data_IF_572441974084
#
_entry.id   IF_572441974084
#
_cell.length_a   1.000
_cell.length_b   1.000
_cell.length_c   1.000
_cell.angle_alpha   90.00
_cell.angle_beta   90.00
_cell.angle_gamma   90.00
#
_symmetry.space_group_name_H-M   'P 1'
#
loop_
_entity.id
_entity.type
_entity.pdbx_description
1 polymer ?
#
# COMPACT_ATOMS: atom_id res chain seq x y z
N UNK A 1 29.74 -58.87 4.05
CA UNK A 1 28.66 -58.61 3.76
C UNK A 1 28.10 -56.94 3.60
N UNK A 2 27.72 -56.71 2.38
CA UNK A 2 27.22 -55.38 1.54
C UNK A 2 27.07 -54.07 2.63
N UNK A 3 28.12 -53.41 1.77
CA UNK A 3 28.08 -51.72 2.49
C UNK A 3 26.71 -51.17 1.58
N UNK A 4 25.81 -50.95 2.03
CA UNK A 4 24.98 -50.24 1.72
C UNK A 4 24.86 -48.82 2.33
N UNK A 5 24.96 -47.72 1.91
CA UNK A 5 24.45 -46.25 2.42
C UNK A 5 23.08 -46.13 2.66
N UNK A 6 23.13 -45.19 3.99
CA UNK A 6 21.67 -44.43 3.76
C UNK A 6 21.76 -43.29 4.57
N UNK A 7 22.58 -42.17 4.33
CA UNK A 7 22.58 -41.23 4.42
C UNK A 7 21.08 -40.71 4.50
N UNK A 8 20.58 -40.39 5.51
CA UNK A 8 18.98 -40.11 5.03
C UNK A 8 19.46 -37.88 5.61
N UNK A 9 19.88 -37.39 4.52
CA UNK A 9 19.91 -36.13 3.96
C UNK A 9 18.23 -35.46 4.35
N UNK A 10 17.87 -34.88 5.51
CA UNK A 10 16.54 -34.24 5.61
C UNK A 10 16.49 -33.11 4.63
N UNK A 11 16.31 -33.02 3.66
CA UNK A 11 16.41 -32.12 2.73
C UNK A 11 15.05 -31.13 3.11
N UNK A 12 14.99 -30.19 4.36
CA UNK A 12 14.13 -29.55 4.67
C UNK A 12 13.84 -28.20 3.60
N UNK A 13 13.74 -28.31 2.45
CA UNK A 13 12.99 -27.78 1.31
C UNK A 13 13.23 -26.04 2.18
N UNK A 14 13.15 -25.35 2.42
CA UNK A 14 13.24 -23.58 3.04
C UNK A 14 12.92 -23.14 1.63
N UNK A 15 11.06 -23.51 1.56
CA UNK A 15 10.60 -22.90 0.40
C UNK A 15 10.57 -21.38 0.99
N UNK A 16 11.23 -20.60 0.23
CA UNK A 16 11.61 -19.20 0.16
C UNK A 16 10.57 -18.11 -0.70
N UNK A 17 9.49 -18.53 0.29
CA UNK A 17 7.58 -17.94 -0.60
C UNK A 17 8.31 -16.18 -0.91
N UNK A 18 8.22 -16.43 -2.08
CA UNK A 18 8.26 -14.48 -1.91
C UNK A 18 6.77 -13.91 -1.46
N UNK A 19 7.71 -12.96 -0.08
CA UNK A 19 6.59 -12.54 0.67
C UNK A 19 5.47 -11.25 -0.31
N UNK A 20 4.13 -11.86 0.06
CA UNK A 20 3.27 -10.59 -0.90
C UNK A 20 2.75 -9.22 0.12
N UNK A 21 2.72 -8.52 -0.28
CA UNK A 21 1.55 -7.44 0.52
C UNK A 21 0.47 -8.15 0.93
N UNK A 22 -0.16 -7.87 2.06
CA UNK A 22 -1.21 -8.84 2.48
C UNK A 22 -2.48 -7.83 2.31
N UNK A 23 -3.05 -7.53 1.12
CA UNK A 23 -3.97 -6.71 0.54
C UNK A 23 -5.24 -6.63 1.04
N UNK A 24 -6.20 -6.02 1.18
CA UNK A 24 -7.65 -6.33 1.51
C UNK A 24 -8.36 -4.90 1.01
N UNK A 25 -9.97 -5.08 1.22
CA UNK A 25 -10.32 -4.13 0.90
C UNK A 25 -10.44 -2.85 1.88
N UNK A 26 -10.75 -1.81 1.37
CA UNK A 26 -10.89 -0.59 2.83
C UNK A 26 -12.22 -1.13 3.84
N UNK A 27 -13.04 -1.45 3.95
CA UNK A 27 -13.84 -2.14 4.90
C UNK A 27 -13.32 -3.09 5.72
N UNK A 28 -12.33 -4.02 5.23
CA UNK A 28 -11.71 -5.25 5.92
C UNK A 28 -10.74 -3.79 6.93
N UNK A 29 -10.16 -3.15 6.31
CA UNK A 29 -8.68 -2.51 6.91
C UNK A 29 -9.80 -1.21 7.84
N UNK A 30 -10.78 -0.99 7.40
CA UNK A 30 -11.73 0.00 8.40
C UNK A 30 -12.28 -0.90 10.16
N UNK A 31 -12.49 -2.85 9.49
CA UNK A 31 -13.04 -2.95 10.64
C UNK A 31 -11.84 -3.69 11.39
N UNK A 32 -10.58 -4.00 10.69
CA UNK A 32 -9.52 -4.72 11.42
C UNK A 32 -8.81 -3.29 12.74
N UNK A 33 -9.06 -2.34 11.69
CA UNK A 33 -8.60 -0.99 12.76
C UNK A 33 -9.33 -0.81 14.04
N UNK A 34 -10.98 -0.82 13.80
CA UNK A 34 -11.32 -0.99 15.15
C UNK A 34 -10.97 -2.17 16.07
N UNK A 35 -10.19 -3.25 15.72
CA UNK A 35 -10.03 -4.32 16.40
C UNK A 35 -8.94 -3.71 17.03
N UNK A 36 -7.80 -3.64 16.07
CA UNK A 36 -6.49 -3.60 16.57
C UNK A 36 -5.87 -2.05 15.70
N UNK A 37 -5.75 -0.89 16.53
CA UNK A 37 -5.43 -0.05 15.80
C UNK A 37 -3.99 0.12 15.32
N UNK A 38 -4.49 0.10 13.89
CA UNK A 38 -3.03 -0.08 12.57
C UNK A 38 -3.03 1.65 11.53
N UNK A 39 -2.58 1.51 11.53
CA UNK A 39 -2.34 2.52 9.71
C UNK A 39 -2.82 2.10 8.68
N UNK A 40 -3.69 2.96 7.85
CA UNK A 40 -3.87 2.02 6.48
C UNK A 40 -2.89 2.45 5.60
N UNK A 41 -2.58 1.87 4.46
CA UNK A 41 -1.68 2.47 3.63
C UNK A 41 -2.73 1.92 2.42
N UNK A 42 -3.13 2.32 1.35
CA UNK A 42 -3.57 2.81 0.99
C UNK A 42 -3.01 2.60 -0.75
N UNK A 43 -3.09 1.74 -1.83
CA UNK A 43 -2.70 2.05 -3.19
C UNK A 43 -4.23 1.96 -4.37
N UNK A 44 -4.33 3.16 -4.45
CA UNK A 44 -5.17 4.00 -5.50
C UNK A 44 -4.86 3.92 -6.85
N UNK A 45 -5.38 2.95 -7.94
CA UNK A 45 -5.02 2.53 -9.06
C UNK A 45 -6.79 2.67 -9.98
N UNK A 46 -5.99 2.62 -11.57
CA UNK A 46 -7.40 2.16 -12.18
C UNK A 46 -6.53 0.98 -13.09
N UNK A 47 -7.35 -0.33 -13.43
CA UNK A 47 -6.75 -0.96 -14.43
C UNK A 47 -5.77 -0.59 -15.54
N UNK A 48 -6.28 0.11 -16.02
CA UNK A 48 -5.54 1.12 -17.57
C UNK A 48 -4.29 1.79 -17.39
N UNK A 49 -3.88 1.90 -15.63
CA UNK A 49 -2.95 2.88 -15.24
C UNK A 49 -1.52 2.42 -15.65
N UNK A 50 -0.60 2.31 -16.37
CA UNK A 50 0.60 2.26 -16.90
C UNK A 50 1.25 1.88 -15.69
N UNK A 51 1.44 3.19 -15.44
CA UNK A 51 2.62 3.49 -13.94
C UNK A 51 1.99 3.01 -12.90
N UNK A 52 0.81 2.78 -12.04
CA UNK A 52 0.46 1.76 -11.35
C UNK A 52 0.68 -0.06 -11.50
N UNK A 53 0.39 -0.12 -12.43
CA UNK A 53 1.22 -1.72 -12.84
C UNK A 53 3.15 -1.68 -12.45
N UNK A 54 3.68 -0.57 -12.85
CA UNK A 54 5.07 -0.03 -12.99
C UNK A 54 5.46 -0.34 -11.23
N UNK A 55 3.92 0.18 -10.64
CA UNK A 55 3.91 0.31 -8.82
C UNK A 55 4.18 -0.87 -8.09
N UNK A 56 3.14 -1.84 -9.14
CA UNK A 56 3.04 -3.08 -8.66
C UNK A 56 3.64 -4.17 -8.89
N UNK A 57 4.89 -3.77 -9.91
CA UNK A 57 5.53 -5.18 -10.00
C UNK A 57 6.68 -4.85 -10.05
N UNK A 58 7.21 -3.35 -9.65
CA UNK A 58 8.94 -3.08 -9.17
C UNK A 58 9.02 -2.69 -7.88
N UNK A 59 7.83 -1.86 -7.52
CA UNK A 59 8.11 -1.43 -6.22
C UNK A 59 7.30 -2.13 -4.66
N UNK A 60 6.13 -2.67 -5.45
CA UNK A 60 5.17 -3.37 -4.39
C UNK A 60 5.67 -4.97 -4.44
N UNK A 61 6.89 -5.73 -4.99
CA UNK A 61 7.25 -6.76 -4.82
C UNK A 61 8.98 -6.89 -4.34
N UNK A 62 9.27 -5.25 -3.89
CA UNK A 62 10.29 -5.20 -2.97
C UNK A 62 10.20 -5.30 -1.70
N UNK A 63 11.38 -6.67 -1.55
CA UNK A 63 11.26 -7.49 0.08
C UNK A 63 10.80 -6.78 1.20
N UNK A 64 11.93 -5.84 1.16
CA UNK A 64 12.12 -4.62 1.94
C UNK A 64 10.69 -3.38 2.32
N UNK A 65 10.41 -3.20 1.15
CA UNK A 65 8.99 -2.30 1.09
C UNK A 65 7.57 -3.62 1.75
N UNK A 66 7.46 -4.50 0.91
CA UNK A 66 6.22 -5.67 1.74
C UNK A 66 6.45 -6.21 3.20
N UNK A 67 7.55 -6.13 3.68
CA UNK A 67 7.80 -6.62 5.07
C UNK A 67 7.26 -5.36 5.92
N UNK A 68 7.66 -3.78 5.18
CA UNK A 68 7.85 -2.72 6.22
C UNK A 68 6.08 -2.45 6.37
N UNK A 69 5.50 -2.69 4.92
CA UNK A 69 4.08 -2.59 5.16
C UNK A 69 3.47 -3.28 5.74
N UNK A 70 3.46 -4.57 5.73
CA UNK A 70 2.61 -6.15 6.45
C UNK A 70 3.02 -5.94 7.89
N UNK A 71 4.38 -5.43 8.10
CA UNK A 71 4.31 -4.98 9.78
C UNK A 71 3.72 -4.02 9.91
N UNK A 72 3.78 -2.83 9.94
CA UNK A 72 3.28 -1.46 10.00
C UNK A 72 1.79 -1.41 9.43
N UNK A 73 0.91 -1.17 8.15
CA UNK A 73 -0.34 -1.35 7.93
C UNK A 73 -1.05 -1.93 7.83
N UNK A 74 -2.18 -1.80 7.62
CA UNK A 74 -3.33 -2.68 6.74
C UNK A 74 -3.30 -2.22 5.34
N UNK A 75 -2.56 -3.23 4.50
CA UNK A 75 -2.33 -2.36 3.44
C UNK A 75 -3.87 -2.81 1.95
N UNK A 76 -3.99 -1.56 1.79
CA UNK A 76 -5.39 -1.84 1.07
C UNK A 76 -5.34 -1.51 -0.49
N UNK A 77 -6.00 -1.99 -1.92
CA UNK A 77 -5.78 -2.23 -3.31
C UNK A 77 -6.94 -1.57 -3.38
N UNK A 78 -7.08 -0.26 -3.85
CA UNK A 78 -8.71 0.60 -3.98
C UNK A 78 -8.65 0.92 -5.52
N UNK A 79 -9.24 0.35 -6.28
CA UNK A 79 -9.43 0.10 -7.66
C UNK A 79 -10.62 1.82 -7.66
N UNK A 80 -10.04 2.89 -7.89
CA UNK A 80 -10.52 4.74 -8.05
C UNK A 80 -11.94 4.70 -8.99
N UNK A 81 -11.67 3.59 -9.87
CA UNK A 81 -12.70 3.25 -11.07
C UNK A 81 -13.29 2.35 -11.04
N UNK A 82 -13.49 1.39 -9.74
CA UNK A 82 -14.02 -0.34 -9.34
C UNK A 82 -16.00 0.60 -9.14
N UNK A 83 -15.83 -1.04 -8.83
CA UNK A 83 -17.51 -0.87 -8.26
C UNK A 83 -17.71 -1.57 -6.77
N UNK A 84 -16.59 -1.49 -6.15
CA UNK A 84 -16.78 -1.53 -4.74
C UNK A 84 -17.48 -0.61 -3.81
N UNK A 85 -18.31 -1.12 -2.96
CA UNK A 85 -18.65 0.14 -2.00
C UNK A 85 -17.64 0.25 -0.89
N UNK A 86 -17.62 1.30 -0.38
CA UNK A 86 -16.88 2.15 1.02
C UNK A 86 -17.46 2.47 1.92
N UNK A 87 -17.81 1.75 2.85
CA UNK A 87 -18.12 2.43 4.29
C UNK A 87 -17.54 3.19 5.37
N UNK A 88 -17.03 4.46 4.63
CA UNK A 88 -16.29 5.37 5.40
C UNK A 88 -16.83 6.61 6.44
N UNK A 89 -16.49 6.70 7.69
CA UNK A 89 -16.83 7.98 8.74
C UNK A 89 -18.53 8.54 8.86
N UNK A 90 -19.51 6.70 8.29
CA UNK A 90 -21.12 6.60 8.34
C UNK A 90 -21.50 7.04 6.96
N UNK A 91 -20.72 7.73 6.27
CA UNK A 91 -21.14 7.59 4.55
C UNK A 91 -20.46 6.25 3.97
N UNK A 92 -21.57 5.38 2.88
CA UNK A 92 -21.34 4.79 2.20
C UNK A 92 -21.19 5.58 0.88
N UNK A 93 -19.87 5.11 -0.22
CA UNK A 93 -19.31 5.81 -0.68
C UNK A 93 -19.53 4.40 -2.08
N UNK A 94 -19.80 4.72 -3.41
CA UNK A 94 -20.33 3.77 -4.51
C UNK A 94 -19.38 4.33 -6.24
N UNK A 95 -19.60 3.76 -7.09
CA UNK A 95 -19.55 4.62 -8.35
C UNK A 95 -20.92 4.25 -8.58
N UNK A 96 -21.53 5.24 -8.85
CA UNK A 96 -22.16 5.62 -9.68
C UNK A 96 -22.71 5.28 -11.47
N UNK A 97 -21.59 6.28 -11.38
CA UNK A 97 -21.45 5.95 -13.12
C UNK A 97 -20.01 4.43 -13.72
N UNK A 98 -20.24 3.68 -12.59
CA UNK A 98 -20.05 2.30 -13.39
C UNK A 98 -20.33 1.49 -14.14
N UNK A 99 -19.49 1.01 -15.57
CA UNK A 99 -19.50 0.95 -16.55
C UNK A 99 -18.86 -0.60 -16.71
N UNK A 100 -19.92 -1.74 -16.32
CA UNK A 100 -19.06 -3.17 -16.29
C UNK A 100 -18.22 -3.29 -17.59
N UNK A 101 -18.98 -2.92 -18.96
CA UNK A 101 -18.28 -3.34 -19.98
C UNK A 101 -17.31 -2.83 -20.05
N UNK A 102 -16.58 -1.77 -19.32
CA UNK A 102 -15.43 -0.90 -19.20
C UNK A 102 -14.47 -1.25 -18.48
N UNK A 103 -14.73 -2.09 -17.52
CA UNK A 103 -13.99 -2.27 -16.10
C UNK A 103 -12.48 -2.96 -16.31
N UNK A 104 -11.93 -3.11 -17.64
CA UNK A 104 -10.65 -3.67 -18.33
C UNK A 104 -9.91 -1.86 -18.42
N UNK A 105 -10.75 -0.74 -18.78
CA UNK A 105 -10.97 0.67 -19.52
C UNK A 105 -11.29 1.44 -18.57
N UNK A 106 -10.89 2.29 -19.13
CA UNK A 106 -11.38 4.37 -18.76
C UNK A 106 -13.09 4.09 -18.09
N UNK A 107 -13.58 4.07 -17.08
CA UNK A 107 -14.62 4.29 -16.28
C UNK A 107 -14.75 5.30 -15.24
N UNK A 108 -15.80 5.39 -15.19
CA UNK A 108 -16.38 6.87 -13.94
C UNK A 108 -15.33 6.63 -12.90
N UNK A 109 -15.44 7.60 -12.32
CA UNK A 109 -14.37 7.85 -11.07
C UNK A 109 -15.58 7.73 -9.90
N UNK A 110 -14.98 6.71 -9.06
CA UNK A 110 -15.57 6.44 -7.59
C UNK A 110 -15.64 7.50 -6.68
N UNK A 111 -16.65 7.45 -6.12
CA UNK A 111 -16.82 8.65 -4.79
C UNK A 111 -16.08 8.81 -3.79
N UNK A 112 -15.70 7.69 -3.39
CA UNK A 112 -14.43 7.48 -2.53
C UNK A 112 -12.91 7.84 -2.53
N UNK A 113 -12.92 7.95 -4.07
CA UNK A 113 -11.41 8.39 -4.64
C UNK A 113 -11.77 10.01 -4.59
N UNK A 114 -12.40 10.51 -4.83
CA UNK A 114 -13.38 11.78 -5.19
C UNK A 114 -13.21 12.67 -3.71
N UNK A 115 -13.75 11.70 -2.92
CA UNK A 115 -13.67 12.79 -1.11
C UNK A 115 -12.56 12.56 -0.86
N UNK A 116 -11.62 11.48 -1.26
CA UNK A 116 -10.16 11.71 -0.56
C UNK A 116 -9.32 12.59 -1.73
N UNK A 117 -10.02 13.58 -2.75
CA UNK A 117 -9.25 14.34 -3.16
C UNK A 117 -8.34 13.56 -4.41
N UNK A 118 -8.55 12.26 -4.70
CA UNK A 118 -7.42 11.70 -5.71
C UNK A 118 -7.46 12.32 -7.15
N UNK A 119 -6.80 13.16 -7.69
CA UNK A 119 -6.98 13.43 -9.46
C UNK A 119 -5.91 13.16 -9.91
N UNK A 120 -5.11 12.08 -9.65
CA UNK A 120 -4.38 11.06 -10.51
C UNK A 120 -3.71 9.85 -10.15
N UNK A 121 -3.40 9.35 -10.94
CA UNK A 121 -2.57 7.97 -10.61
C UNK A 121 -1.52 7.32 -11.14
N UNK A 122 -0.82 6.65 -10.05
CA UNK A 122 -1.16 6.53 -8.93
C UNK A 122 -1.17 7.31 -7.79
N UNK A 123 -2.01 7.30 -7.02
CA UNK A 123 -1.76 7.58 -5.78
C UNK A 123 -1.95 6.97 -4.53
N UNK A 124 -0.86 6.89 -3.44
CA UNK A 124 -1.30 6.57 -2.51
C UNK A 124 -1.50 7.29 -1.58
N UNK A 125 -2.21 6.74 -0.27
CA UNK A 125 -2.71 7.16 0.79
C UNK A 125 -2.39 6.73 2.17
N UNK A 126 -1.85 6.99 3.32
CA UNK A 126 -2.17 6.80 4.46
C UNK A 126 -2.67 7.39 5.61
N UNK A 127 -3.38 6.58 6.31
CA UNK A 127 -4.58 7.02 7.39
C UNK A 127 -3.79 6.58 8.65
N UNK A 128 -4.09 7.55 9.67
CA UNK A 128 -3.81 7.22 10.98
C UNK A 128 -4.59 6.45 11.08
N UNK A 129 -4.08 6.12 12.65
CA UNK A 129 -5.12 5.17 13.56
C UNK A 129 -6.74 5.18 14.09
N UNK A 130 -7.10 6.21 13.52
CA UNK A 130 -7.98 6.28 13.37
C UNK A 130 -9.18 6.72 12.23
N UNK A 131 -8.64 6.69 10.95
CA UNK A 131 -8.64 6.36 9.58
C UNK A 131 -8.80 7.84 9.14
N UNK A 132 -7.93 8.78 9.59
CA UNK A 132 -7.90 10.12 9.03
C UNK A 132 -6.53 10.37 8.05
N UNK A 133 -7.14 10.82 7.19
CA UNK A 133 -6.07 10.57 5.45
C UNK A 133 -5.10 11.74 6.17
N UNK A 134 -3.56 11.40 6.31
CA UNK A 134 -2.29 12.28 6.97
C UNK A 134 -2.02 13.05 5.59
N UNK A 135 -1.41 12.23 4.28
CA UNK A 135 -0.97 13.14 3.19
C UNK A 135 -1.15 11.89 1.91
N UNK A 136 -1.27 12.70 1.04
CA UNK A 136 -1.29 11.82 -0.48
C UNK A 136 0.87 11.75 -0.47
N UNK A 137 0.81 10.71 -1.65
CA UNK A 137 2.08 10.83 -1.90
C UNK A 137 1.44 10.02 -3.36
N UNK A 138 1.86 10.88 -4.25
CA UNK A 138 1.39 10.91 -5.79
C UNK A 138 2.34 10.48 -6.81
N UNK A 139 1.91 9.39 -7.36
CA UNK A 139 3.03 9.30 -8.91
C UNK A 139 3.59 8.33 -8.77
N UNK A 140 4.76 7.33 -9.82
CA UNK A 140 5.10 6.03 -9.74
C UNK A 140 6.30 6.32 -8.75
N UNK A 141 7.01 5.52 -7.78
CA UNK A 141 8.30 5.95 -7.45
C UNK A 141 9.45 4.37 -6.57
N UNK A 142 10.34 4.52 -6.65
CA UNK A 142 10.50 3.26 -6.51
C UNK A 142 10.84 2.97 -4.87
N UNK A 143 10.93 1.79 -4.30
CA UNK A 143 10.79 1.12 -2.85
C UNK A 143 11.19 2.20 -2.21
N UNK A 144 13.12 2.92 -2.33
CA UNK A 144 13.88 3.28 -2.13
C UNK A 144 13.33 4.86 -1.79
N UNK A 145 12.83 5.50 -2.89
CA UNK A 145 11.77 6.41 -3.34
C UNK A 145 10.62 6.79 -2.24
N UNK A 146 9.91 5.74 -1.88
CA UNK A 146 9.26 6.12 -0.89
C UNK A 146 8.70 5.52 0.70
N UNK A 147 10.37 5.04 0.95
CA UNK A 147 10.91 4.64 1.88
C UNK A 147 10.71 5.48 3.01
N UNK A 148 11.75 6.79 2.71
CA UNK A 148 11.65 8.25 3.54
C UNK A 148 9.72 8.82 3.69
N UNK A 149 8.99 8.88 2.80
CA UNK A 149 7.41 9.26 3.15
C UNK A 149 6.74 8.15 3.73
N UNK A 150 6.54 6.66 3.64
CA UNK A 150 6.17 5.51 4.13
C UNK A 150 6.78 5.64 5.99
N UNK A 151 7.98 5.59 6.24
CA UNK A 151 8.62 5.87 7.36
C UNK A 151 8.33 6.79 7.82
N UNK A 152 8.03 8.27 7.21
CA UNK A 152 7.60 9.68 8.17
C UNK A 152 6.07 9.75 8.56
N UNK A 153 5.36 8.63 7.18
CA UNK A 153 3.99 8.70 8.36
C UNK A 153 4.06 7.01 9.65
N UNK A 154 4.47 6.44 8.95
CA UNK A 154 5.06 4.92 9.76
C UNK A 154 4.52 5.08 11.17
N UNK A 155 5.98 6.07 11.71
CA UNK A 155 7.04 6.35 12.96
C UNK A 155 6.64 7.34 13.45
N UNK A 156 5.36 7.85 12.88
CA UNK A 156 5.04 9.65 13.22
C UNK A 156 5.93 10.90 13.17
N UNK A 157 6.59 10.54 12.28
CA UNK A 157 7.61 11.63 12.09
C UNK A 157 7.10 12.80 12.19
N UNK A 158 5.78 12.77 11.04
CA UNK A 158 4.45 14.03 10.97
C UNK A 158 4.15 14.71 11.78
N UNK A 159 3.88 14.51 13.15
CA UNK A 159 3.83 14.84 14.39
C UNK A 159 4.49 15.97 14.64
N UNK A 160 5.43 15.75 14.26
CA UNK A 160 6.87 16.38 15.31
C UNK A 160 7.43 17.24 14.18
N UNK A 161 7.52 16.62 12.69
CA UNK A 161 7.58 17.97 11.52
C UNK A 161 7.18 18.35 10.70
N UNK A 162 6.56 19.66 11.63
CA UNK A 162 5.49 20.52 10.90
C UNK A 162 5.75 21.50 9.78
N UNK A 163 7.08 22.05 9.56
CA UNK A 163 7.40 22.72 8.40
C UNK A 163 8.26 22.40 7.69
N UNK A 164 7.94 22.97 6.60
CA UNK A 164 9.11 22.95 5.42
C UNK A 164 10.20 22.29 5.65
N UNK A 165 10.98 23.37 6.05
CA UNK A 165 12.56 23.38 6.46
C UNK A 165 12.64 21.98 6.83
N UNK A 166 12.11 21.91 8.21
CA UNK A 166 12.03 20.54 9.14
C UNK A 166 11.92 19.13 8.34
N UNK A 167 11.11 19.33 7.34
CA UNK A 167 11.03 18.12 6.21
C UNK A 167 12.22 17.76 5.18
N UNK A 168 12.13 18.85 4.99
CA UNK A 168 13.65 18.89 3.59
C UNK A 168 15.08 18.55 4.57
N UNK A 169 14.85 19.30 5.68
CA UNK A 169 15.92 18.33 6.77
C UNK A 169 15.63 16.79 6.83
N UNK A 170 14.56 16.52 6.92
CA UNK A 170 14.46 15.16 7.40
C UNK A 170 14.77 14.62 6.36
N UNK A 171 14.48 14.57 4.78
CA UNK A 171 14.72 14.39 3.76
C UNK A 171 16.20 13.62 3.47
N UNK A 172 16.88 14.83 3.73
CA UNK A 172 17.93 15.35 3.14
C UNK A 172 19.11 14.42 4.10
N UNK A 173 18.82 14.22 5.94
CA UNK A 173 19.46 12.91 6.75
C UNK A 173 18.75 12.04 6.77
N UNK A 174 17.52 11.87 5.78
CA UNK A 174 17.18 10.05 5.98
C UNK A 174 18.61 9.01 5.38
N UNK A 175 18.57 7.95 6.17
CA UNK A 175 19.49 6.76 6.30
C UNK A 175 18.41 5.93 5.54
N UNK A 176 18.38 5.26 4.23
CA UNK A 176 17.47 4.25 3.72
C UNK A 176 17.90 2.89 4.14
N UNK A 177 16.97 2.01 4.20
CA UNK A 177 17.10 0.50 4.24
C UNK A 177 16.84 -0.41 3.55
N UNK A 178 16.08 0.14 2.57
CA UNK A 178 15.43 -0.38 1.85
C UNK A 178 16.66 -0.64 0.56
N UNK A 179 16.94 -2.27 0.07
CA UNK A 179 17.64 -2.75 -1.24
C UNK A 179 16.66 -2.11 -2.17
N UNK A 180 17.40 -2.09 -3.56
CA UNK A 180 16.47 -1.80 -4.95
C UNK A 180 16.53 -3.00 -5.69
#
# INVERSE_FOLDING_TARGET
MKQIFSLLFLLVAMVSSAQEINWMSMNDALSAQQKTPKKIFVDVYTTWCGPCRMLSERTFKNKDFVKYINDNFYAVKFNAEGNEEVTYKGTTYKNNNYDPAKANTRNGMHDFAGALGVNSYPTMLIFDEKAAPIFPIVGYMTATQLEPLIKFAGNNTYLTVTTQEAYDKYLKTFKGTFKN
#
